data_IF_500694922158
#
_entry.id   IF_500694922158
#
_cell.length_a   1.000
_cell.length_b   1.000
_cell.length_c   1.000
_cell.angle_alpha   90.00
_cell.angle_beta   90.00
_cell.angle_gamma   90.00
#
_symmetry.space_group_name_H-M   'P 1'
#
loop_
_entity.id
_entity.type
_entity.pdbx_description
1 polymer ?
#
# COMPACT_ATOMS: atom_id res chain seq x y z
N UNK A 1 19.34 -1.74 -2.64
CA UNK A 1 17.98 -1.22 -3.05
C UNK A 1 17.91 -2.07 -4.45
N UNK A 2 16.87 -2.93 -5.03
CA UNK A 2 16.70 -3.28 -6.37
C UNK A 2 15.39 -2.20 -7.04
N UNK A 3 15.85 -1.83 -7.94
CA UNK A 3 15.09 -0.82 -8.39
C UNK A 3 13.79 -1.55 -9.37
N UNK A 4 12.67 -2.45 -9.42
CA UNK A 4 12.42 -3.55 -10.12
C UNK A 4 11.23 -2.74 -10.25
N UNK A 5 10.51 -2.37 -9.30
CA UNK A 5 9.04 -1.99 -8.98
C UNK A 5 9.06 -0.78 -8.05
N UNK A 6 8.26 0.10 -8.52
CA UNK A 6 7.66 1.42 -7.66
C UNK A 6 7.22 0.79 -6.41
N UNK A 7 6.83 0.38 -5.91
CA UNK A 7 6.09 -0.29 -4.90
C UNK A 7 7.45 -0.64 -3.99
N UNK A 8 8.08 -1.59 -4.67
CA UNK A 8 9.23 -2.00 -3.87
C UNK A 8 10.33 -1.18 -3.58
N UNK A 9 10.45 -0.51 -4.35
CA UNK A 9 11.26 1.40 -4.28
C UNK A 9 10.44 1.65 -3.07
N UNK A 10 9.47 2.51 -2.73
CA UNK A 10 8.69 3.02 -1.58
C UNK A 10 9.14 2.44 -0.78
N UNK A 11 8.42 0.84 -0.38
CA UNK A 11 9.09 0.61 1.00
C UNK A 11 10.03 0.46 1.22
N UNK A 12 11.05 0.06 -0.12
CA UNK A 12 12.83 0.17 0.48
C UNK A 12 13.26 1.28 1.16
N UNK A 13 12.77 1.99 0.19
CA UNK A 13 13.27 3.69 0.62
C UNK A 13 12.94 4.37 1.92
N UNK A 14 11.78 3.95 2.60
CA UNK A 14 11.39 4.23 3.97
C UNK A 14 11.73 3.24 5.06
N UNK A 15 11.67 2.31 4.65
CA UNK A 15 11.59 1.09 6.08
C UNK A 15 13.05 0.11 5.79
N UNK A 16 13.38 -0.30 4.36
CA UNK A 16 14.33 -1.16 4.77
C UNK A 16 15.64 -1.04 5.03
N UNK A 17 16.48 -1.44 6.35
CA UNK A 17 17.92 -0.82 6.34
C UNK A 17 19.03 -1.34 5.65
N UNK A 18 19.92 -0.20 5.02
CA UNK A 18 20.86 -1.04 4.02
C UNK A 18 21.58 -1.79 4.34
N UNK A 19 21.16 -3.16 5.22
CA UNK A 19 21.97 -4.25 5.66
C UNK A 19 20.99 -4.84 5.85
N UNK A 20 20.89 -6.40 4.89
CA UNK A 20 19.86 -7.29 5.46
C UNK A 20 19.91 -8.03 6.76
N UNK A 21 18.84 -7.60 7.36
CA UNK A 21 19.29 -9.11 8.31
C UNK A 21 19.65 -10.09 8.50
N UNK A 22 19.96 -10.77 7.01
CA UNK A 22 19.89 -11.89 6.83
C UNK A 22 21.82 -12.18 7.14
N UNK A 23 22.37 -10.89 6.56
CA UNK A 23 23.83 -10.40 6.92
C UNK A 23 24.28 -10.37 8.19
N UNK A 24 23.33 -9.77 9.43
CA UNK A 24 23.84 -10.09 10.82
C UNK A 24 23.70 -11.67 11.30
N UNK A 25 22.81 -12.24 10.42
CA UNK A 25 22.63 -13.04 11.12
C UNK A 25 23.46 -14.14 10.60
N UNK A 26 24.22 -14.32 9.00
CA UNK A 26 25.34 -15.29 8.85
C UNK A 26 26.05 -14.75 9.73
N UNK A 27 26.56 -13.63 9.91
CA UNK A 27 27.43 -12.99 10.68
C UNK A 27 27.90 -13.80 11.97
N UNK A 28 26.74 -13.74 12.70
CA UNK A 28 26.45 -14.10 14.22
C UNK A 28 26.71 -15.92 13.67
N UNK A 29 26.03 -16.79 12.73
CA UNK A 29 26.06 -18.18 12.53
C UNK A 29 27.55 -18.05 12.46
N UNK A 30 28.55 -17.46 11.74
CA UNK A 30 29.88 -17.96 10.87
C UNK A 30 30.71 -17.43 12.15
N UNK A 31 30.48 -16.26 13.06
CA UNK A 31 31.89 -16.12 14.03
C UNK A 31 31.48 -16.23 15.27
N UNK A 32 30.16 -17.06 15.68
CA UNK A 32 29.43 -17.27 16.92
C UNK A 32 29.47 -16.41 18.09
N UNK A 33 29.42 -14.53 17.15
CA UNK A 33 29.33 -13.62 18.37
C UNK A 33 28.73 -12.77 17.05
N UNK A 34 28.40 -11.53 18.14
CA UNK A 34 27.96 -10.15 17.30
C UNK A 34 29.48 -9.46 17.16
N UNK A 35 29.97 -9.06 16.50
CA UNK A 35 31.32 -7.82 16.21
C UNK A 35 30.73 -6.30 16.01
N UNK A 36 31.04 -5.88 17.32
CA UNK A 36 30.67 -4.36 17.18
C UNK A 36 31.37 -3.19 16.10
N UNK A 37 31.26 -3.75 15.29
CA UNK A 37 32.10 -2.63 14.32
C UNK A 37 31.87 -0.87 14.33
N UNK A 38 33.10 -0.45 15.53
CA UNK A 38 32.70 0.71 15.60
C UNK A 38 32.79 2.07 14.32
N UNK A 39 33.17 1.57 12.93
CA UNK A 39 32.90 1.96 12.13
C UNK A 39 31.47 1.38 11.08
N UNK A 40 30.88 2.97 11.65
CA UNK A 40 29.79 3.08 10.90
C UNK A 40 30.18 2.66 9.35
N UNK A 41 29.51 1.41 8.96
CA UNK A 41 29.91 0.66 7.41
C UNK A 41 29.86 1.50 6.60
N UNK A 42 30.16 2.82 6.28
CA UNK A 42 30.17 3.97 5.12
C UNK A 42 31.08 3.37 4.10
N UNK A 43 30.44 2.25 3.22
CA UNK A 43 30.29 1.50 2.60
C UNK A 43 29.90 2.28 0.85
N UNK A 44 30.35 2.21 0.10
CA UNK A 44 29.92 3.01 -1.42
C UNK A 44 29.04 2.03 -1.57
N UNK A 45 28.12 1.35 -1.25
CA UNK A 45 26.91 0.66 -1.10
C UNK A 45 25.82 1.41 -0.61
N UNK A 46 26.27 1.72 0.92
CA UNK A 46 25.15 2.21 1.96
C UNK A 46 25.05 3.60 1.50
N UNK A 47 26.16 4.20 1.00
CA UNK A 47 25.64 5.94 0.16
C UNK A 47 25.31 5.86 -1.36
N UNK A 48 25.16 4.75 -1.63
CA UNK A 48 24.36 4.68 -3.28
C UNK A 48 23.19 4.26 -2.36
N UNK A 49 22.46 3.49 -1.25
CA UNK A 49 21.99 3.36 -1.37
C UNK A 49 21.02 4.67 -0.11
N UNK A 50 21.16 5.41 0.39
CA UNK A 50 20.78 6.19 1.18
C UNK A 50 21.00 7.55 -0.37
N UNK A 51 21.88 7.98 -1.17
CA UNK A 51 21.18 9.18 -2.00
C UNK A 51 19.97 8.00 -2.53
N UNK A 52 20.00 6.94 -3.39
CA UNK A 52 18.46 6.29 -4.05
C UNK A 52 17.25 6.69 -3.06
N UNK A 53 17.63 6.08 -1.57
CA UNK A 53 15.97 6.46 -0.93
C UNK A 53 16.06 7.87 -0.55
N UNK A 54 17.06 8.59 -0.75
CA UNK A 54 16.57 10.29 -0.21
C UNK A 54 15.38 10.70 -1.65
N UNK A 55 16.28 10.58 -3.04
CA UNK A 55 15.59 11.08 -3.76
C UNK A 55 14.04 10.39 -3.95
N UNK A 56 13.73 9.01 -3.78
CA UNK A 56 12.75 8.30 -3.86
C UNK A 56 11.60 9.17 -2.37
N UNK A 57 12.29 9.37 -1.28
CA UNK A 57 11.33 9.77 -0.28
C UNK A 57 11.51 10.92 -1.07
N UNK A 58 12.37 12.64 -1.95
CA UNK A 58 11.78 13.55 -1.81
C UNK A 58 10.25 13.24 -2.99
N UNK A 59 10.55 12.37 -4.00
CA UNK A 59 9.57 12.38 -5.07
C UNK A 59 7.53 11.84 -4.11
N UNK A 60 8.00 11.08 -3.21
CA UNK A 60 6.89 10.84 -1.91
C UNK A 60 6.43 12.23 -1.10
N UNK A 61 7.60 13.07 -0.74
CA UNK A 61 6.97 14.08 -0.35
C UNK A 61 6.35 15.20 -1.32
N UNK A 62 6.42 14.78 -2.99
CA UNK A 62 6.06 15.94 -3.51
C UNK A 62 4.17 15.37 -3.88
N UNK A 63 3.77 14.48 -3.45
CA UNK A 63 2.95 13.38 -3.35
C UNK A 63 1.53 15.16 -2.59
N UNK A 64 0.21 15.01 -3.07
CA UNK A 64 -0.78 15.26 -2.40
C UNK A 64 -0.70 14.54 -1.38
N UNK A 65 -1.29 15.17 0.22
CA UNK A 65 -1.28 14.69 1.61
C UNK A 65 -2.47 13.31 1.32
N UNK A 66 -3.88 12.95 1.25
CA UNK A 66 -3.97 11.81 0.56
C UNK A 66 -3.51 10.69 -0.05
N UNK A 67 -2.95 11.19 -1.43
CA UNK A 67 -2.09 10.08 -2.08
C UNK A 67 -0.96 9.86 -1.43
N UNK A 68 -0.50 10.28 -0.48
CA UNK A 68 0.68 9.84 0.45
C UNK A 68 0.30 8.64 1.47
N UNK A 69 -0.83 9.54 1.86
CA UNK A 69 -1.41 8.44 3.35
C UNK A 69 -1.82 7.19 2.52
N UNK A 70 -2.65 7.30 1.23
CA UNK A 70 -2.89 6.13 0.49
C UNK A 70 -1.63 5.09 0.01
N UNK A 71 -0.62 6.18 -0.41
CA UNK A 71 0.58 5.29 -0.44
C UNK A 71 1.46 4.27 0.70
N UNK A 72 1.24 5.11 1.78
CA UNK A 72 2.05 4.94 2.68
C UNK A 72 0.97 3.56 3.42
N UNK A 73 -0.45 3.82 3.28
CA UNK A 73 -0.94 2.59 3.68
C UNK A 73 -0.73 1.07 3.30
N UNK A 74 -0.44 1.21 1.73
CA UNK A 74 -0.44 0.06 0.78
C UNK A 74 1.41 -0.21 1.11
N UNK A 75 1.96 0.54 1.46
CA UNK A 75 3.60 -0.25 0.87
C UNK A 75 4.40 -0.09 2.55
N UNK A 76 3.62 0.64 3.28
CA UNK A 76 4.26 0.74 4.90
C UNK A 76 4.14 -0.68 5.53
N UNK A 77 5.07 -1.15 6.17
CA UNK A 77 4.89 -2.51 7.05
C UNK A 77 4.08 -1.97 8.68
N UNK A 78 4.59 -0.53 8.61
CA UNK A 78 4.11 0.25 9.74
C UNK A 78 2.70 1.05 9.41
N UNK A 79 2.02 0.71 8.67
CA UNK A 79 1.19 1.79 7.95
C UNK A 79 0.04 2.37 9.36
N UNK A 80 0.17 3.66 10.08
CA UNK A 80 -1.06 3.78 10.84
C UNK A 80 -2.55 3.68 10.54
N UNK A 81 -2.88 4.36 12.21
CA UNK A 81 -4.32 4.18 11.79
C UNK A 81 -4.94 5.49 11.09
N UNK A 82 -4.13 6.39 11.29
CA UNK A 82 -4.43 7.90 10.25
C UNK A 82 -4.13 7.83 9.03
N UNK A 83 -2.60 6.64 8.32
CA UNK A 83 -3.02 6.47 6.95
C UNK A 83 -3.73 5.58 6.32
N UNK A 84 -4.36 4.61 7.23
CA UNK A 84 -5.39 3.57 7.00
C UNK A 84 -6.67 4.54 6.55
N UNK A 85 -6.67 5.53 7.78
CA UNK A 85 -8.52 6.34 7.61
C UNK A 85 -8.51 7.49 6.69
N UNK A 86 -7.39 8.06 6.62
CA UNK A 86 -7.52 8.69 5.47
C UNK A 86 -7.19 8.04 3.69
N UNK A 87 -6.91 6.98 3.59
CA UNK A 87 -6.66 6.10 2.47
C UNK A 87 -8.09 5.24 2.56
N UNK A 88 -9.27 5.28 3.37
CA UNK A 88 -10.30 4.48 2.97
C UNK A 88 -11.18 6.03 2.60
N UNK A 89 -10.81 6.56 3.33
CA UNK A 89 -12.15 8.36 3.24
C UNK A 89 -11.37 8.50 1.28
N UNK A 90 -10.46 9.12 1.34
CA UNK A 90 -9.86 9.29 -0.52
C UNK A 90 -10.30 8.15 -1.15
N UNK A 91 -10.37 7.23 -0.89
CA UNK A 91 -11.06 5.66 -2.06
C UNK A 91 -12.62 6.10 -2.27
N UNK A 92 -13.27 6.16 -0.83
CA UNK A 92 -14.84 6.49 -0.89
C UNK A 92 -15.11 7.52 -1.71
N UNK A 93 -14.07 8.71 -1.02
CA UNK A 93 -14.56 10.27 -2.03
C UNK A 93 -14.30 10.18 -3.72
N UNK A 94 -13.42 9.34 -3.77
CA UNK A 94 -12.77 9.30 -5.38
C UNK A 94 -14.59 8.15 -5.89
N UNK A 95 -14.66 7.20 -5.52
CA UNK A 95 -15.89 6.26 -5.89
C UNK A 95 -17.07 7.32 -5.88
N UNK A 96 -17.45 8.15 -4.82
CA UNK A 96 -18.92 8.49 -5.05
C UNK A 96 -19.20 9.81 -5.90
N UNK A 97 -17.50 10.62 -6.06
CA UNK A 97 -17.81 11.55 -7.07
C UNK A 97 -17.91 11.18 -7.87
N UNK A 98 -18.26 9.83 -8.34
CA UNK A 98 -18.22 9.54 -9.91
C UNK A 98 -19.26 8.67 -9.67
N UNK A 99 -20.18 8.50 -8.49
CA UNK A 99 -21.51 7.67 -8.49
C UNK A 99 -22.94 8.38 -8.06
N UNK A 100 -23.58 7.54 -8.57
CA UNK A 100 -24.75 8.45 -8.40
C UNK A 100 -25.33 8.39 -7.09
N UNK A 101 -26.21 9.66 -6.56
CA UNK A 101 -25.93 10.09 -5.21
C UNK A 101 -26.90 9.04 -4.68
N UNK A 102 -26.42 9.14 -3.22
CA UNK A 102 -26.94 7.73 -2.55
C UNK A 102 -27.61 8.31 -1.08
N UNK A 103 -28.82 7.98 -0.57
CA UNK A 103 -29.49 8.44 0.51
C UNK A 103 -28.56 7.95 1.79
N UNK A 104 -28.60 8.72 3.18
CA UNK A 104 -27.81 8.72 4.37
C UNK A 104 -27.48 7.07 4.78
N UNK A 105 -28.67 6.41 4.92
CA UNK A 105 -28.45 4.96 5.04
C UNK A 105 -27.93 4.11 4.48
N UNK A 106 -27.42 4.69 2.86
CA UNK A 106 -27.14 3.40 1.69
C UNK A 106 -25.37 4.02 1.99
N UNK A 107 -25.24 5.23 2.70
CA UNK A 107 -23.67 5.98 2.22
C UNK A 107 -23.12 5.47 3.46
N UNK A 108 -23.25 5.12 4.52
CA UNK A 108 -22.38 4.74 5.84
C UNK A 108 -22.45 3.09 5.23
N UNK A 109 -23.18 2.58 4.68
CA UNK A 109 -22.80 1.09 4.50
C UNK A 109 -22.00 1.19 3.50
N UNK A 110 -21.89 2.24 2.29
CA UNK A 110 -20.74 2.49 1.50
C UNK A 110 -19.42 2.75 1.63
N UNK A 111 -19.40 3.06 2.54
CA UNK A 111 -18.21 3.26 3.05
C UNK A 111 -17.41 1.60 4.27
N UNK A 112 -18.28 1.56 4.68
CA UNK A 112 -17.59 -0.28 4.87
C UNK A 112 -17.50 -0.81 3.67
N UNK A 113 -18.47 -0.78 2.40
CA UNK A 113 -17.95 -1.24 1.67
C UNK A 113 -16.42 -1.03 1.14
N UNK A 114 -16.64 0.12 0.76
CA UNK A 114 -15.26 0.63 0.21
C UNK A 114 -13.20 0.22 1.43
N UNK A 115 -14.12 0.22 2.32
CA UNK A 115 -13.17 0.37 3.46
C UNK A 115 -12.17 -1.30 2.99
N UNK A 116 -13.83 -2.34 3.09
CA UNK A 116 -13.18 -3.96 2.78
C UNK A 116 -12.86 -3.96 1.20
N UNK A 117 -13.30 -3.23 0.34
CA UNK A 117 -12.27 -3.34 -1.10
C UNK A 117 -10.91 -3.06 -0.68
N UNK A 118 -10.64 -2.08 -0.09
CA UNK A 118 -9.02 -1.41 0.39
C UNK A 118 -8.33 -2.44 1.30
N UNK A 119 -8.73 -2.67 2.25
CA UNK A 119 -8.55 -3.98 2.43
C UNK A 119 -7.95 -5.40 1.71
N UNK A 120 -8.76 -5.52 0.55
CA UNK A 120 -8.74 -6.79 -0.37
C UNK A 120 -7.43 -6.24 -1.43
N UNK A 121 -7.70 -4.91 -1.62
CA UNK A 121 -6.88 -4.29 -2.41
C UNK A 121 -5.40 -4.36 -1.95
N UNK A 122 -5.01 -4.19 -1.09
CA UNK A 122 -3.74 -4.01 -0.11
C UNK A 122 -3.64 -5.15 0.52
N UNK A 123 -4.10 -6.65 0.11
CA UNK A 123 -3.70 -7.74 0.71
C UNK A 123 -3.51 -8.80 -1.10
N UNK A 124 -4.32 -8.35 -2.08
CA UNK A 124 -3.42 -8.75 -3.31
C UNK A 124 -2.15 -8.27 -4.08
N UNK A 125 -1.94 -7.46 -3.20
CA UNK A 125 -1.02 -6.20 -3.83
C UNK A 125 0.49 -5.79 -2.81
N UNK A 126 0.07 -6.39 -1.90
CA UNK A 126 1.48 -7.12 -0.60
C UNK A 126 2.28 -7.73 -0.94
N UNK A 127 3.42 -7.06 -0.92
CA UNK A 127 4.83 -7.62 -1.45
C UNK A 127 5.32 -7.19 -3.03
N UNK A 128 4.28 -6.06 -3.86
CA UNK A 128 4.89 -5.34 -4.57
C UNK A 128 4.28 -6.29 -6.19
N UNK A 129 4.45 -7.07 -6.11
CA UNK A 129 4.14 -8.21 -7.59
C UNK A 129 2.77 -8.32 -7.89
N UNK A 130 1.68 -7.95 -6.83
CA UNK A 130 -0.07 -8.12 -7.15
C UNK A 130 -0.13 -9.92 -7.75
N UNK A 131 0.34 -10.68 -7.09
CA UNK A 131 0.17 -12.24 -6.87
C UNK A 131 -0.41 -12.39 -5.56
N UNK A 132 -0.69 -11.74 -4.30
CA UNK A 132 -1.12 -11.67 -3.55
C UNK A 132 -2.56 -12.74 -3.70
N UNK A 133 -2.64 -13.78 -3.00
CA UNK A 133 -4.65 -14.71 -2.83
C UNK A 133 -5.38 -13.45 -2.72
N UNK A 134 -6.71 -13.15 -3.22
CA UNK A 134 -7.47 -12.41 -2.69
C UNK A 134 -8.42 -12.84 -0.85
N UNK A 135 -8.39 -12.43 0.03
CA UNK A 135 -8.83 -12.66 1.15
C UNK A 135 -10.12 -12.90 1.28
N UNK A 136 -11.34 -12.09 -0.18
CA UNK A 136 -12.28 -12.50 0.41
C UNK A 136 -12.99 -12.19 -0.99
N UNK A 137 -12.72 -13.57 -1.74
CA UNK A 137 -13.09 -13.51 -3.07
C UNK A 137 -14.79 -13.60 -3.32
N UNK A 138 -15.65 -14.44 -2.08
CA UNK A 138 -16.54 -14.78 -2.63
C UNK A 138 -17.79 -13.18 -1.96
N UNK A 139 -19.06 -12.98 -2.35
CA UNK A 139 -19.65 -12.08 -1.42
C UNK A 139 -20.33 -12.62 -0.31
N UNK A 140 -20.02 -13.53 0.14
CA UNK A 140 -20.30 -14.57 1.84
C UNK A 140 -19.19 -14.10 2.44
N UNK A 141 -18.21 -14.30 2.14
CA UNK A 141 -16.94 -13.66 2.53
C UNK A 141 -16.73 -12.34 2.75
N UNK A 142 -17.01 -11.83 2.15
CA UNK A 142 -16.60 -10.24 2.09
C UNK A 142 -18.09 -9.91 3.02
N UNK A 143 -19.02 -10.03 3.47
CA UNK A 143 -20.45 -9.97 4.01
C UNK A 143 -19.96 -10.44 5.30
N UNK A 144 -19.49 -11.41 5.56
CA UNK A 144 -19.23 -11.79 6.43
C UNK A 144 -18.21 -11.16 7.37
N UNK A 145 -16.79 -10.85 6.66
CA UNK A 145 -15.86 -10.05 6.87
C UNK A 145 -16.47 -8.39 7.62
N UNK A 146 -17.42 -7.88 7.19
CA UNK A 146 -17.92 -6.63 7.34
C UNK A 146 -18.29 -6.85 8.59
N UNK A 147 -19.78 -7.82 8.10
CA UNK A 147 -20.63 -8.01 9.93
C UNK A 147 -19.18 -8.53 11.00
N UNK A 148 -18.53 -9.41 10.94
CA UNK A 148 -17.14 -9.50 11.75
C UNK A 148 -16.75 -7.80 12.60
N UNK A 149 -16.39 -7.20 11.41
CA UNK A 149 -14.69 -6.21 11.78
C UNK A 149 -15.64 -4.49 12.34
N UNK A 150 -17.25 -4.41 11.44
CA UNK A 150 -17.46 -3.52 11.43
C UNK A 150 -19.49 -3.70 12.11
N UNK A 151 -19.82 -5.03 12.90
CA UNK A 151 -21.19 -5.34 13.12
C UNK A 151 -21.86 -4.61 12.27
N UNK A 152 -21.59 -4.89 10.69
CA UNK A 152 -22.69 -3.91 9.72
C UNK A 152 -22.78 -5.22 8.99
N UNK A 153 -24.21 -5.78 8.99
CA UNK A 153 -25.16 -7.04 8.13
C UNK A 153 -25.66 -5.96 6.92
N UNK A 154 -25.25 -6.89 5.66
CA UNK A 154 -25.17 -6.45 4.28
C UNK A 154 -26.49 -7.76 3.83
N UNK A 155 -27.60 -7.39 3.28
CA UNK A 155 -28.73 -8.22 3.03
C UNK A 155 -27.84 -9.37 1.52
N UNK A 156 -28.29 -10.42 1.25
CA UNK A 156 -27.70 -11.43 0.27
C UNK A 156 -28.42 -11.20 -1.10
N UNK A 157 -29.57 -10.79 -0.48
CA UNK A 157 -31.07 -10.69 -2.15
C UNK A 157 -30.90 -9.76 -2.65
N UNK A 158 -30.24 -8.70 -2.60
CA UNK A 158 -30.23 -7.82 -3.73
C UNK A 158 -28.23 -7.67 -3.92
N UNK A 159 -27.36 -8.35 -3.39
CA UNK A 159 -26.01 -8.02 -3.45
C UNK A 159 -25.47 -7.78 -4.77
N UNK A 160 -26.04 -8.48 -5.89
CA UNK A 160 -25.23 -7.99 -7.14
C UNK A 160 -25.84 -6.78 -7.69
N UNK A 161 -26.60 -6.25 -7.38
CA UNK A 161 -27.89 -5.17 -7.89
C UNK A 161 -27.25 -3.73 -7.04
N UNK A 162 -26.83 -4.21 -5.74
CA UNK A 162 -26.55 -2.76 -5.09
C UNK A 162 -24.98 -2.80 -4.95
N UNK A 163 -24.14 -3.85 -4.64
CA UNK A 163 -22.98 -4.05 -4.41
C UNK A 163 -21.81 -4.14 -5.19
N UNK A 164 -22.06 -5.06 -6.07
CA UNK A 164 -21.13 -5.56 -7.28
C UNK A 164 -20.69 -4.56 -7.61
N UNK A 165 -21.34 -3.91 -8.51
CA UNK A 165 -21.08 -2.93 -9.66
C UNK A 165 -19.95 -1.44 -8.68
N UNK A 166 -20.20 -1.49 -7.05
CA UNK A 166 -19.53 -0.75 -6.16
C UNK A 166 -18.40 -1.12 -6.31
N UNK A 167 -18.67 -2.02 -6.06
CA UNK A 167 -16.81 -2.92 -5.64
C UNK A 167 -16.06 -2.92 -6.17
N UNK A 168 -16.94 -3.40 -7.87
CA UNK A 168 -15.85 -2.73 -9.38
C UNK A 168 -15.23 -1.70 -9.42
N UNK A 169 -16.39 -0.14 -8.93
CA UNK A 169 -15.68 0.88 -9.38
C UNK A 169 -14.67 1.13 -8.04
N UNK A 170 -14.62 1.02 -6.66
CA UNK A 170 -13.63 0.59 -5.79
C UNK A 170 -12.49 -0.22 -5.90
N UNK A 171 -12.03 -1.03 -7.13
CA UNK A 171 -11.12 -1.87 -7.20
C UNK A 171 -10.76 -0.81 -8.47
N UNK A 172 -11.20 -0.21 -9.65
CA UNK A 172 -11.29 0.69 -10.42
C UNK A 172 -10.30 1.91 -10.05
N UNK A 173 -11.02 2.84 -9.34
CA UNK A 173 -10.33 3.86 -7.86
C UNK A 173 -8.94 3.40 -7.65
N UNK A 174 -8.98 2.29 -6.56
CA UNK A 174 -8.11 1.74 -5.99
C UNK A 174 -6.63 1.90 -7.07
N UNK A 175 -6.46 1.06 -8.09
CA UNK A 175 -6.08 1.03 -9.16
C UNK A 175 -5.86 2.46 -9.65
N UNK A 176 -6.54 3.40 -9.87
CA UNK A 176 -6.41 4.94 -10.37
C UNK A 176 -5.36 5.74 -9.41
N UNK A 177 -5.68 5.89 -8.20
CA UNK A 177 -5.11 5.83 -6.38
C UNK A 177 -3.66 5.71 -6.85
N UNK A 178 -3.60 4.32 -6.68
CA UNK A 178 -2.41 3.51 -7.15
C UNK A 178 -1.31 4.06 -7.93
N UNK A 179 -1.58 4.33 -9.33
CA UNK A 179 -0.78 4.86 -10.35
C UNK A 179 -0.61 6.07 -9.98
N UNK A 180 -1.96 6.84 -9.48
CA UNK A 180 -1.42 8.20 -9.53
C UNK A 180 -0.12 8.44 -7.90
N UNK A 181 -0.09 7.32 -7.18
CA UNK A 181 0.73 7.73 -5.89
C UNK A 181 2.54 7.40 -6.70
N UNK A 182 2.29 6.10 -7.45
CA UNK A 182 3.07 5.49 -8.33
C UNK A 182 4.31 6.02 -8.86
N UNK A 183 3.47 7.43 -10.08
CA UNK A 183 4.61 8.21 -11.14
C UNK A 183 5.24 8.63 -10.18
N UNK A 184 5.29 9.59 -9.64
CA UNK A 184 6.28 10.05 -9.03
C UNK A 184 7.79 9.21 -8.86
N UNK A 185 7.31 8.43 -8.21
CA UNK A 185 8.50 7.60 -8.15
C UNK A 185 8.99 6.51 -9.10
N UNK A 186 8.08 6.46 -9.95
CA UNK A 186 8.53 5.65 -11.41
C UNK A 186 9.51 6.20 -11.96
N UNK A 187 8.66 7.50 -12.30
CA UNK A 187 10.11 9.06 -13.17
C UNK A 187 10.96 8.93 -12.43
N UNK A 188 11.35 8.94 -11.09
CA UNK A 188 12.16 8.78 -10.18
C UNK A 188 13.50 7.56 -10.67
N UNK A 189 12.67 6.42 -10.53
CA UNK A 189 13.24 5.06 -10.99
C UNK A 189 13.81 5.29 -12.65
N UNK A 190 13.37 5.60 -13.27
CA UNK A 190 13.55 5.68 -14.68
C UNK A 190 14.80 6.52 -15.02
N UNK A 191 14.87 7.49 -14.24
CA UNK A 191 15.73 9.02 -14.59
C UNK A 191 17.20 7.73 -13.96
N UNK A 192 17.22 7.45 -12.54
CA UNK A 192 17.97 6.84 -12.45
C UNK A 192 18.53 5.75 -12.93
N UNK A 193 17.79 5.29 -13.76
CA UNK A 193 18.20 3.89 -14.30
C UNK A 193 18.56 4.25 -16.19
N UNK A 194 18.26 5.26 -16.78
CA UNK A 194 19.15 6.27 -17.63
C UNK A 194 20.49 6.19 -17.22
N UNK A 195 20.73 7.01 -16.20
CA UNK A 195 22.31 7.62 -15.45
C UNK A 195 23.24 6.21 -15.23
N UNK A 196 22.72 5.28 -15.01
CA UNK A 196 23.62 4.04 -14.88
C UNK A 196 24.32 2.82 -15.82
#
# INVERSE_FOLDING_TARGET
MKLNSARLAWHDALYTPWDSQGAHVEQIGLLGCSVQKTEKSVNSRHAMHQALSGHIQHAICTLPAALKAFGNHMYSPLATDDDKEEAEEVLFMAVYSMGPKMMAKKFIKARYVASTVLFRYRRMHQGGQSEGIDPLPTPEAFRGWIFAVHGVSLPSENWGREWEGFVARCFDACNDLDKQALVPVSRCINVMKEAA
#
